data_IF_903538666926
#
_entry.id   IF_903538666926
#
_cell.length_a   1.000
_cell.length_b   1.000
_cell.length_c   1.000
_cell.angle_alpha   90.00
_cell.angle_beta   90.00
_cell.angle_gamma   90.00
#
_symmetry.space_group_name_H-M   'P 1'
#
loop_
_entity.id
_entity.type
_entity.pdbx_description
1 polymer ?
#
# COMPACT_ATOMS: atom_id res chain seq x y z
N UNK A 1 -3.34 -11.85 -1.19
CA UNK A 1 -4.32 -10.45 -0.99
C UNK A 1 -5.21 -10.50 -2.16
N UNK A 2 -5.78 -11.33 -2.67
CA UNK A 2 -7.41 -10.78 -3.40
C UNK A 2 -8.43 -10.46 -2.19
N UNK A 3 -8.78 -8.95 -2.91
CA UNK A 3 -10.08 -8.67 -1.87
C UNK A 3 -9.33 -7.94 -0.67
N UNK A 4 -8.31 -7.37 -0.51
CA UNK A 4 -7.22 -6.94 0.60
C UNK A 4 -7.90 -5.34 0.85
N UNK A 5 -7.97 -4.98 2.37
CA UNK A 5 -8.43 -3.77 2.44
C UNK A 5 -7.07 -2.91 2.14
N UNK A 6 -7.63 -1.54 1.25
CA UNK A 6 -6.48 -0.83 0.59
C UNK A 6 -6.69 0.44 1.14
N UNK A 7 -6.01 1.52 2.42
CA UNK A 7 -5.43 2.45 2.25
C UNK A 7 -4.40 3.22 2.26
N UNK A 8 -4.72 4.77 1.56
CA UNK A 8 -3.93 5.67 0.86
C UNK A 8 -3.71 7.04 1.57
N UNK A 9 -2.20 7.47 2.19
CA UNK A 9 -1.69 8.23 3.26
C UNK A 9 -1.13 9.42 2.36
N UNK A 10 -1.78 10.68 2.12
CA UNK A 10 -0.40 11.59 1.96
C UNK A 10 0.70 11.92 2.88
N UNK A 11 1.36 12.17 3.08
CA UNK A 11 2.46 12.57 3.58
C UNK A 11 2.70 13.58 4.95
N UNK A 12 1.61 14.75 4.46
CA UNK A 12 0.84 15.59 5.67
C UNK A 12 -0.34 15.52 6.57
N UNK A 13 -0.85 13.61 6.14
CA UNK A 13 -1.96 13.48 6.83
C UNK A 13 -1.69 11.78 7.09
N UNK A 14 -0.89 11.62 8.14
CA UNK A 14 -0.29 10.12 8.04
C UNK A 14 -1.33 9.21 8.34
N UNK A 15 -2.33 10.38 9.58
CA UNK A 15 -3.43 9.33 10.41
C UNK A 15 -4.71 9.23 9.56
N UNK A 16 -4.80 9.63 8.55
CA UNK A 16 -5.95 9.86 7.88
C UNK A 16 -5.66 9.33 6.49
N UNK A 17 -6.69 8.56 6.05
CA UNK A 17 -6.70 8.02 4.60
C UNK A 17 -7.51 8.77 4.34
N UNK A 18 -7.06 9.38 2.89
CA UNK A 18 -7.71 9.93 1.60
C UNK A 18 -7.99 8.90 0.48
N UNK A 19 -7.62 8.13 0.34
CA UNK A 19 -8.41 7.01 -0.63
C UNK A 19 -8.37 5.68 0.20
N UNK A 20 -9.75 5.33 0.28
CA UNK A 20 -9.87 3.75 0.48
C UNK A 20 -10.43 2.97 -0.23
N UNK A 21 -10.22 2.02 -0.47
CA UNK A 21 -10.67 0.78 -1.49
C UNK A 21 -10.50 -1.00 -0.94
N UNK A 22 -11.16 -1.72 -2.19
CA UNK A 22 -10.28 -2.95 -1.99
C UNK A 22 -9.61 -3.41 -3.26
N UNK A 23 -8.92 -4.26 -2.95
CA UNK A 23 -8.15 -4.65 -4.17
C UNK A 23 -8.95 -5.74 -4.83
N UNK A 24 -8.73 -5.82 -6.26
CA UNK A 24 -9.32 -7.36 -7.09
C UNK A 24 -9.15 -8.48 -6.68
N UNK A 25 -9.47 -9.18 -7.50
CA UNK A 25 -9.53 -10.60 -7.46
C UNK A 25 -8.20 -11.21 -7.55
N UNK A 26 -6.95 -10.31 -8.12
CA UNK A 26 -6.29 -10.40 -8.77
C UNK A 26 -4.74 -9.54 -7.81
N UNK A 27 -5.75 -8.85 -6.38
CA UNK A 27 -4.67 -8.18 -5.44
C UNK A 27 -4.50 -7.27 -5.81
N UNK A 28 -5.07 -6.52 -7.46
CA UNK A 28 -4.69 -5.30 -7.80
C UNK A 28 -5.33 -3.99 -7.71
N UNK A 29 -5.33 -2.90 -7.23
CA UNK A 29 -5.65 -1.24 -6.96
C UNK A 29 -5.62 -0.48 -7.14
N UNK A 30 -6.04 0.52 -7.57
CA UNK A 30 -6.01 1.75 -8.26
C UNK A 30 -6.39 2.91 -7.50
N UNK A 31 -5.35 3.57 -7.24
CA UNK A 31 -5.61 5.24 -6.71
C UNK A 31 -5.27 6.19 -7.60
N UNK A 32 -5.67 7.09 -7.29
CA UNK A 32 -5.38 8.39 -8.36
C UNK A 32 -4.83 10.11 -7.48
N UNK A 33 -4.07 9.74 -6.41
CA UNK A 33 -3.57 11.05 -5.70
C UNK A 33 -3.72 12.37 -6.69
N UNK A 34 -3.56 13.52 -6.24
CA UNK A 34 -4.17 14.88 -6.57
C UNK A 34 -2.96 15.60 -6.55
N UNK A 35 -1.68 14.90 -5.95
CA UNK A 35 -0.41 15.78 -5.34
C UNK A 35 0.72 15.06 -6.02
N UNK A 36 1.38 15.72 -6.73
CA UNK A 36 3.20 15.15 -7.19
C UNK A 36 3.84 14.85 -5.80
N UNK A 37 3.65 13.58 -4.59
CA UNK A 37 4.20 13.48 -3.59
C UNK A 37 4.42 11.80 -3.51
N UNK A 38 5.26 11.35 -2.08
CA UNK A 38 5.19 10.09 -1.96
C UNK A 38 3.93 10.14 -0.90
N UNK A 39 3.57 8.96 -1.52
CA UNK A 39 2.11 8.41 -1.10
C UNK A 39 1.88 6.93 -0.14
N UNK A 40 1.76 7.08 1.16
CA UNK A 40 1.80 5.86 1.47
C UNK A 40 0.81 4.65 1.70
N UNK A 41 0.93 3.65 0.55
CA UNK A 41 -0.22 2.61 0.76
C UNK A 41 -0.21 1.60 1.80
N UNK A 42 -1.09 1.19 2.29
CA UNK A 42 -1.34 -0.08 3.60
C UNK A 42 -2.04 -0.84 2.94
N UNK A 43 -1.72 -2.14 2.96
CA UNK A 43 -2.94 -2.70 2.16
C UNK A 43 -3.25 -4.02 3.61
N UNK A 44 -4.18 -4.43 4.12
CA UNK A 44 -4.78 -5.26 5.34
C UNK A 44 -5.64 -6.52 4.46
N UNK A 45 -5.18 -7.90 4.82
CA UNK A 45 -5.68 -8.97 4.45
C UNK A 45 -7.12 -9.55 4.98
N UNK A 46 -7.51 -8.29 6.54
CA UNK A 46 -8.55 -8.92 6.81
C UNK A 46 -8.03 -9.99 8.22
N UNK A 47 -6.77 -10.72 8.19
CA UNK A 47 -6.25 -11.80 9.23
C UNK A 47 -5.49 -11.36 10.04
N UNK A 48 -5.43 -9.83 10.08
CA UNK A 48 -4.02 -9.37 10.56
C UNK A 48 -2.51 -9.59 10.23
N UNK A 49 -2.28 -9.66 8.90
CA UNK A 49 -1.14 -9.00 8.13
C UNK A 49 -1.54 -7.75 7.66
N UNK A 50 -0.22 -7.40 7.41
CA UNK A 50 0.03 -5.90 6.99
C UNK A 50 0.94 -5.48 6.57
N UNK A 51 0.69 -5.27 4.79
CA UNK A 51 2.06 -4.42 4.11
C UNK A 51 1.54 -2.97 3.86
N UNK A 52 3.06 -2.39 3.56
CA UNK A 52 2.84 -0.84 2.68
C UNK A 52 3.72 -0.84 2.54
N UNK A 53 3.53 0.27 1.16
CA UNK A 53 4.91 0.54 0.06
C UNK A 53 4.95 2.21 0.29
N UNK A 54 5.80 2.69 -0.05
CA UNK A 54 5.60 4.02 -0.39
C UNK A 54 6.15 4.50 -2.53
N UNK A 55 5.06 5.51 -2.30
CA UNK A 55 4.81 5.44 -4.22
C UNK A 55 4.87 6.83 -4.31
N UNK A 56 5.78 7.46 -5.13
CA UNK A 56 6.32 8.48 -5.56
C UNK A 56 5.01 8.76 -6.91
N UNK A 57 4.13 9.70 -6.98
CA UNK A 57 3.60 10.02 -7.90
C UNK A 57 4.36 11.46 -8.45
N UNK A 58 4.51 11.29 -9.91
CA UNK A 58 5.36 12.22 -10.47
C UNK A 58 4.49 12.87 -11.47
N UNK A 59 4.48 13.75 -12.05
CA UNK A 59 3.65 14.44 -13.11
C UNK A 59 3.72 13.47 -14.18
N UNK A 60 2.64 13.35 -14.53
CA UNK A 60 1.94 13.11 -16.53
C UNK A 60 2.69 11.60 -16.46
N UNK A 61 1.19 10.78 -16.18
CA UNK A 61 1.52 9.09 -16.61
C UNK A 61 2.60 8.36 -16.62
N UNK A 62 3.11 8.22 -15.86
CA UNK A 62 4.91 7.88 -15.77
C UNK A 62 4.62 6.06 -14.88
N UNK A 63 4.62 5.08 -15.84
CA UNK A 63 4.29 4.37 -15.14
C UNK A 63 5.53 3.83 -13.41
N UNK A 64 4.37 4.13 -12.59
CA UNK A 64 5.06 4.57 -11.12
C UNK A 64 5.39 3.19 -10.93
N UNK A 65 6.89 2.69 -10.82
CA UNK A 65 7.48 2.34 -9.65
C UNK A 65 6.99 0.78 -9.47
N UNK A 66 8.06 -0.27 -10.72
CA UNK A 66 7.77 -1.51 -10.14
C UNK A 66 9.30 -1.45 -9.40
N UNK A 67 8.93 -1.24 -7.61
CA UNK A 67 10.13 -1.38 -6.65
C UNK A 67 9.21 -2.17 -5.32
N UNK A 68 10.25 -3.24 -5.39
CA UNK A 68 9.10 -4.91 -4.72
C UNK A 68 8.58 -4.41 -3.45
N UNK A 69 7.75 -5.20 -3.21
CA UNK A 69 7.22 -5.55 -2.04
C UNK A 69 7.96 -6.17 -0.99
N UNK A 70 8.45 -5.28 0.14
CA UNK A 70 8.97 -5.79 1.17
C UNK A 70 8.63 -6.16 2.12
N UNK A 71 8.34 -7.56 1.97
CA UNK A 71 7.86 -8.80 3.09
C UNK A 71 8.20 -8.39 4.71
N UNK A 72 7.08 -7.85 5.53
CA UNK A 72 7.94 -8.02 6.83
C UNK A 72 7.73 -9.91 6.97
N UNK A 73 8.58 -10.51 7.22
CA UNK A 73 8.85 -12.10 7.91
C UNK A 73 8.26 -11.55 9.11
N UNK A 74 6.98 -11.92 9.61
CA UNK A 74 7.73 -12.60 11.40
C UNK A 74 8.26 -13.23 11.76
N UNK A 75 9.59 -12.79 12.53
CA UNK A 75 10.62 -14.21 12.62
C UNK A 75 9.57 -15.38 13.18
N UNK A 76 10.68 -16.55 12.64
CA UNK A 76 10.33 -17.60 12.91
C UNK A 76 10.26 -17.83 14.87
N UNK A 77 9.82 -18.45 15.56
CA UNK A 77 10.20 -18.65 16.62
C UNK A 77 11.27 -19.71 17.30
N UNK A 78 12.14 -19.95 16.75
CA UNK A 78 12.63 -21.30 16.68
C UNK A 78 12.98 -21.32 18.49
N UNK A 79 12.14 -22.48 18.79
CA UNK A 79 12.28 -23.05 20.02
C UNK A 79 13.84 -23.28 20.49
N UNK A 80 13.99 -23.03 21.92
CA UNK A 80 14.87 -23.96 22.44
C UNK A 80 14.71 -24.34 24.18
#
# INVERSE_FOLDING_TARGET
MAHAEVAVYAPWKEDVSLQDGSADNQGRCASLPDSHCAWRIVVKDGMGHRAYITVYAAEGGSQAGTEAVQWAEKGAGTGA
#
